data_IF_396790787575
#
_entry.id   IF_396790787575
#
_cell.length_a   1.000
_cell.length_b   1.000
_cell.length_c   1.000
_cell.angle_alpha   90.00
_cell.angle_beta   90.00
_cell.angle_gamma   90.00
#
_symmetry.space_group_name_H-M   'P 1'
#
loop_
_entity.id
_entity.type
_entity.pdbx_description
1 polymer ?
#
# COMPACT_ATOMS: atom_id res chain seq x y z
N UNK A 1 23.86 20.33 15.70
CA UNK A 1 24.49 19.19 15.81
C UNK A 1 24.08 18.54 16.94
N UNK A 2 23.22 17.55 16.27
CA UNK A 2 22.60 16.09 17.39
C UNK A 2 22.05 15.13 16.23
N UNK A 3 23.10 14.09 16.24
CA UNK A 3 23.12 12.89 15.30
C UNK A 3 21.87 12.19 16.15
N UNK A 4 20.66 11.40 15.53
CA UNK A 4 20.29 10.29 15.91
C UNK A 4 20.32 8.93 15.01
N UNK A 5 21.31 8.57 15.39
CA UNK A 5 22.23 6.69 14.78
C UNK A 5 20.53 5.91 14.06
N UNK A 6 20.35 5.63 12.69
CA UNK A 6 19.56 4.77 12.20
C UNK A 6 20.19 3.65 12.58
N UNK A 7 19.24 2.94 13.49
CA UNK A 7 20.13 1.95 14.03
C UNK A 7 19.26 0.78 12.73
N UNK A 8 20.18 0.40 12.10
CA UNK A 8 19.61 -0.22 11.01
C UNK A 8 19.71 -1.75 10.89
N UNK A 9 19.17 -2.36 11.39
CA UNK A 9 18.49 -3.90 12.11
C UNK A 9 18.35 -4.56 10.57
N UNK A 10 19.64 -4.95 10.57
CA UNK A 10 19.82 -6.49 9.85
C UNK A 10 18.73 -7.47 9.98
N UNK A 11 17.81 -7.55 9.45
CA UNK A 11 17.25 -9.08 9.43
C UNK A 11 17.29 -10.28 8.20
N UNK A 12 18.60 -10.66 8.55
CA UNK A 12 19.35 -11.98 7.90
C UNK A 12 18.15 -13.24 7.79
N UNK A 13 17.00 -13.08 7.19
CA UNK A 13 16.54 -14.29 6.80
C UNK A 13 16.89 -15.21 6.06
N UNK A 14 17.67 -16.17 7.21
CA UNK A 14 18.03 -17.52 6.41
C UNK A 14 16.88 -18.28 5.86
N UNK A 15 16.33 -18.27 4.59
CA UNK A 15 15.57 -18.91 3.91
C UNK A 15 16.36 -20.53 3.72
N UNK A 16 15.39 -21.21 4.27
CA UNK A 16 15.94 -22.84 4.03
C UNK A 16 14.98 -23.68 3.13
N UNK A 17 15.94 -23.11 2.21
CA UNK A 17 15.01 -24.24 0.91
C UNK A 17 14.91 -25.78 1.37
N UNK A 18 13.98 -25.96 2.14
CA UNK A 18 13.23 -28.01 2.00
C UNK A 18 13.02 -28.14 0.78
N UNK A 19 13.76 -28.69 0.48
CA UNK A 19 13.38 -29.54 -1.11
C UNK A 19 12.65 -30.52 -0.33
N UNK A 20 12.16 -31.19 -1.59
CA UNK A 20 10.89 -32.47 -1.82
C UNK A 20 10.33 -32.06 -2.93
N UNK A 21 9.86 -32.63 -3.95
CA UNK A 21 9.78 -34.11 -4.14
C UNK A 21 9.98 -34.75 -5.67
N UNK A 22 11.11 -36.01 -5.04
CA UNK A 22 10.67 -37.05 -6.61
C UNK A 22 9.56 -38.20 -6.67
N UNK A 23 9.00 -37.50 -7.55
CA UNK A 23 8.07 -38.50 -8.50
C UNK A 23 8.78 -39.96 -9.20
N UNK A 24 7.95 -40.69 -8.97
CA UNK A 24 8.19 -42.30 -9.11
C UNK A 24 8.14 -41.79 -11.09
N UNK A 25 8.46 -42.52 -12.00
CA UNK A 25 7.95 -42.87 -13.82
C UNK A 25 7.37 -44.33 -13.08
N UNK A 26 6.20 -44.66 -13.92
CA UNK A 26 5.62 -45.93 -14.21
C UNK A 26 6.47 -46.20 -15.57
N UNK A 27 6.66 -47.85 -15.71
CA UNK A 27 7.36 -47.73 -16.84
C UNK A 27 6.28 -48.13 -17.85
N UNK A 28 6.18 -47.91 -19.18
CA UNK A 28 5.40 -48.25 -20.40
C UNK A 28 6.82 -48.59 -21.57
N UNK A 29 6.09 -49.26 -22.42
CA UNK A 29 6.81 -49.70 -23.58
C UNK A 29 7.40 -49.65 -24.13
N UNK A 30 8.68 -50.10 -24.14
CA UNK A 30 9.78 -50.09 -25.07
C UNK A 30 9.53 -50.53 -26.52
N UNK A 31 9.45 -49.17 -27.31
CA UNK A 31 9.81 -49.08 -28.84
C UNK A 31 11.44 -48.81 -29.02
N UNK A 32 12.04 -49.74 -29.95
CA UNK A 32 13.15 -49.04 -30.38
C UNK A 32 12.97 -48.36 -31.44
N UNK A 33 13.84 -47.37 -30.36
CA UNK A 33 13.70 -46.09 -31.52
C UNK A 33 15.84 -46.43 -31.57
N UNK A 34 16.43 -45.66 -32.60
CA UNK A 34 17.26 -45.61 -33.06
C UNK A 34 18.20 -44.28 -32.48
N UNK A 35 19.11 -45.43 -31.95
CA UNK A 35 20.49 -43.82 -31.01
C UNK A 35 21.28 -42.97 -31.31
N UNK A 36 20.62 -42.97 -33.16
CA UNK A 36 21.95 -42.04 -33.38
C UNK A 36 21.45 -40.17 -33.98
N UNK A 37 20.70 -39.46 -33.33
CA UNK A 37 19.83 -38.12 -33.71
C UNK A 37 19.81 -37.47 -32.62
N UNK A 38 20.05 -37.80 -31.13
CA UNK A 38 18.86 -37.12 -30.02
C UNK A 38 20.13 -36.59 -29.15
N UNK A 39 21.32 -36.50 -29.65
CA UNK A 39 22.39 -35.54 -28.67
C UNK A 39 22.75 -34.07 -29.05
N UNK A 40 22.36 -34.01 -30.35
CA UNK A 40 22.18 -32.64 -30.60
C UNK A 40 21.04 -31.50 -30.39
N UNK A 41 20.25 -32.21 -29.60
CA UNK A 41 18.93 -31.20 -29.23
C UNK A 41 18.77 -30.93 -27.69
N UNK A 42 19.50 -31.73 -26.91
CA UNK A 42 19.53 -31.64 -25.30
C UNK A 42 20.45 -30.12 -24.75
N UNK A 43 21.18 -29.93 -25.52
CA UNK A 43 22.27 -28.39 -25.71
C UNK A 43 21.24 -27.16 -25.47
N UNK A 44 20.70 -27.42 -26.46
CA UNK A 44 20.23 -25.63 -26.76
C UNK A 44 19.08 -25.55 -25.92
N UNK A 45 18.52 -26.24 -25.16
CA UNK A 45 16.99 -26.00 -24.43
C UNK A 45 17.77 -25.82 -22.76
N UNK A 46 19.00 -26.39 -22.48
CA UNK A 46 19.55 -26.05 -20.92
C UNK A 46 19.49 -24.22 -20.97
N UNK A 47 20.13 -23.63 -22.34
CA UNK A 47 20.68 -22.42 -22.81
C UNK A 47 19.77 -21.42 -22.46
N UNK A 48 18.50 -22.12 -22.74
CA UNK A 48 17.04 -21.21 -22.92
C UNK A 48 16.68 -21.13 -21.63
N UNK A 49 16.57 -22.00 -20.71
CA UNK A 49 16.28 -22.33 -19.44
C UNK A 49 17.07 -21.29 -18.20
N UNK A 50 18.29 -21.04 -18.60
CA UNK A 50 19.34 -20.72 -17.96
C UNK A 50 18.98 -18.92 -18.10
N UNK A 51 18.52 -18.49 -19.06
CA UNK A 51 18.40 -17.44 -19.70
C UNK A 51 17.35 -16.92 -18.78
N UNK A 52 15.98 -17.64 -18.98
CA UNK A 52 14.99 -17.33 -18.55
C UNK A 52 14.59 -16.96 -16.57
N UNK A 53 15.39 -17.74 -15.66
CA UNK A 53 15.70 -17.51 -14.82
C UNK A 53 16.34 -16.49 -14.28
N UNK A 54 17.75 -16.36 -15.01
CA UNK A 54 18.00 -15.02 -14.64
C UNK A 54 17.91 -13.63 -14.83
N UNK A 55 16.87 -13.89 -16.07
CA UNK A 55 15.89 -12.61 -15.88
C UNK A 55 14.60 -12.77 -15.32
N UNK A 56 13.79 -13.42 -14.57
CA UNK A 56 13.05 -13.13 -13.37
C UNK A 56 13.32 -13.13 -12.05
N UNK A 57 15.11 -13.46 -11.97
CA UNK A 57 15.58 -12.54 -10.59
C UNK A 57 16.23 -11.43 -11.34
N UNK A 58 16.49 -10.82 -12.07
CA UNK A 58 16.34 -9.48 -12.24
C UNK A 58 15.20 -8.45 -12.18
N UNK A 59 14.11 -8.90 -12.88
CA UNK A 59 12.91 -8.56 -12.12
C UNK A 59 12.25 -8.47 -10.93
N UNK A 60 12.88 -9.28 -9.96
CA UNK A 60 12.04 -9.26 -9.09
C UNK A 60 13.46 -8.33 -7.71
N UNK A 61 14.58 -8.52 -8.45
CA UNK A 61 14.87 -6.97 -7.90
C UNK A 61 14.05 -5.87 -8.06
N UNK A 62 14.10 -5.56 -9.16
CA UNK A 62 13.44 -4.57 -9.74
C UNK A 62 12.21 -4.10 -9.26
N UNK A 63 11.11 -5.10 -9.01
CA UNK A 63 10.28 -4.69 -8.27
C UNK A 63 10.20 -4.44 -6.92
N UNK A 64 11.47 -5.16 -5.78
CA UNK A 64 11.71 -4.99 -4.50
C UNK A 64 11.79 -3.39 -4.94
N UNK A 65 12.96 -2.78 -5.59
CA UNK A 65 13.31 -1.68 -5.42
C UNK A 65 12.35 -0.52 -5.55
N UNK A 66 11.32 -1.33 -6.39
CA UNK A 66 10.07 0.17 -6.76
C UNK A 66 9.08 -0.12 -5.65
N UNK A 67 8.70 -0.99 -4.53
CA UNK A 67 8.46 -1.19 -3.32
C UNK A 67 8.94 -0.54 -2.49
N UNK A 68 10.12 -0.19 -2.71
CA UNK A 68 10.89 0.57 -1.76
C UNK A 68 11.17 2.63 -1.82
N UNK A 69 11.19 2.49 -3.21
CA UNK A 69 11.00 3.74 -3.69
C UNK A 69 9.52 4.33 -4.21
N UNK A 70 8.42 3.56 -4.03
CA UNK A 70 7.27 3.75 -4.04
C UNK A 70 6.69 5.15 -5.24
N UNK A 71 8.03 4.57 -6.81
CA UNK A 71 7.81 5.38 -7.66
C UNK A 71 7.27 4.52 -9.07
N UNK A 72 6.76 4.50 -10.05
CA UNK A 72 6.13 3.84 -11.07
C UNK A 72 7.28 3.81 -12.21
N UNK A 73 8.12 5.06 -12.06
CA UNK A 73 9.37 4.74 -13.08
C UNK A 73 10.19 3.47 -12.59
N UNK A 74 10.24 3.40 -11.54
CA UNK A 74 11.31 1.61 -11.29
C UNK A 74 10.28 0.51 -11.96
N UNK A 75 8.92 0.65 -11.92
CA UNK A 75 8.46 -0.37 -12.39
C UNK A 75 7.94 -0.57 -14.35
N UNK A 76 8.74 0.47 -14.72
CA UNK A 76 9.34 0.58 -16.62
C UNK A 76 10.41 0.02 -16.74
N UNK A 77 11.20 -0.31 -15.56
CA UNK A 77 12.35 -1.30 -15.67
C UNK A 77 12.27 -2.27 -15.59
N UNK A 78 11.13 -3.11 -15.53
CA UNK A 78 10.95 -4.69 -15.23
C UNK A 78 10.71 -4.88 -16.84
N UNK A 79 10.90 -6.16 -17.43
CA UNK A 79 11.24 -6.30 -18.67
C UNK A 79 10.05 -7.40 -18.83
N UNK A 80 9.68 -8.52 -17.64
CA UNK A 80 8.58 -9.22 -18.37
C UNK A 80 7.57 -8.04 -17.75
N UNK A 81 6.22 -8.99 -19.09
CA UNK A 81 4.93 -7.61 -19.24
C UNK A 81 4.04 -8.31 -17.77
N UNK A 82 3.99 -9.07 -17.73
CA UNK A 82 3.06 -9.40 -16.19
C UNK A 82 3.66 -8.60 -14.63
N UNK A 83 4.85 -9.31 -14.60
CA UNK A 83 5.57 -8.70 -13.23
C UNK A 83 5.83 -7.43 -13.20
N UNK A 84 5.40 -6.35 -14.51
CA UNK A 84 5.61 -4.79 -14.38
C UNK A 84 4.17 -4.53 -13.91
N UNK A 85 2.87 -5.23 -14.73
CA UNK A 85 1.71 -4.46 -14.65
C UNK A 85 1.55 -4.90 -12.92
N UNK A 86 1.93 -5.92 -12.32
CA UNK A 86 1.46 -6.87 -10.63
C UNK A 86 2.26 -5.09 -10.09
N UNK A 87 3.79 -4.91 -10.51
CA UNK A 87 4.44 -3.60 -10.12
C UNK A 87 3.95 -2.64 -9.81
N UNK A 88 3.55 -1.90 -10.93
CA UNK A 88 2.43 -0.96 -11.23
C UNK A 88 1.36 -0.91 -10.33
N UNK A 89 0.36 -2.32 -10.23
CA UNK A 89 -1.05 -1.72 -9.21
C UNK A 89 -0.63 -1.53 -7.86
N UNK A 90 0.44 -2.05 -7.53
CA UNK A 90 1.24 -2.55 -6.18
C UNK A 90 1.75 -0.90 -5.95
N UNK A 91 2.31 -0.45 -6.56
CA UNK A 91 3.16 1.00 -6.39
C UNK A 91 1.89 2.26 -6.75
N UNK A 92 0.81 2.24 -7.13
CA UNK A 92 -0.43 3.03 -7.51
C UNK A 92 -0.77 2.64 -6.37
N UNK A 93 -1.50 1.53 -5.83
CA UNK A 93 -2.15 1.63 -4.65
C UNK A 93 -1.35 2.14 -2.91
N UNK A 94 -0.07 1.99 -3.43
CA UNK A 94 0.70 2.26 -2.17
C UNK A 94 0.58 4.04 -2.11
N UNK A 95 0.50 4.70 -3.35
CA UNK A 95 0.69 6.44 -4.15
C UNK A 95 -0.31 6.73 -3.27
N UNK A 96 -1.48 5.95 -3.78
CA UNK A 96 -2.96 6.19 -2.80
C UNK A 96 -3.11 6.27 -0.98
N UNK A 97 -2.74 5.46 -0.79
CA UNK A 97 -2.12 6.18 0.85
C UNK A 97 -1.68 6.77 1.36
N UNK A 98 -0.98 7.17 0.45
CA UNK A 98 0.31 8.70 0.92
C UNK A 98 -0.37 9.77 0.17
N UNK A 99 -1.71 9.80 -0.36
CA UNK A 99 -2.29 10.87 -0.71
C UNK A 99 -1.53 11.60 -2.15
N UNK A 100 -1.16 10.84 -2.35
CA UNK A 100 -0.28 11.43 -3.77
C UNK A 100 -1.04 11.21 -4.61
N UNK A 101 -1.69 10.41 -5.41
CA UNK A 101 -2.44 9.99 -6.23
C UNK A 101 -3.83 10.01 -6.61
N UNK A 102 -4.78 10.89 -7.52
CA UNK A 102 -5.63 11.06 -8.17
C UNK A 102 -6.25 9.75 -9.04
N UNK A 103 -5.36 9.67 -9.46
CA UNK A 103 -5.42 8.62 -10.65
C UNK A 103 -5.52 7.01 -10.65
N UNK A 104 -6.47 6.63 -9.62
CA UNK A 104 -6.93 4.89 -9.46
C UNK A 104 -7.46 4.60 -10.96
N UNK A 105 -7.67 5.68 -11.76
CA UNK A 105 -8.15 5.51 -12.99
C UNK A 105 -7.59 4.67 -14.22
N UNK A 106 -6.06 4.75 -13.91
CA UNK A 106 -4.76 4.42 -14.61
C UNK A 106 -4.09 2.74 -13.93
N UNK A 107 -5.03 2.05 -12.84
CA UNK A 107 -4.93 0.83 -12.75
C UNK A 107 -5.38 -0.49 -13.36
N UNK A 108 -4.62 -1.50 -14.22
CA UNK A 108 -4.99 -2.34 -15.24
C UNK A 108 -6.13 -3.49 -14.47
N UNK A 109 -5.87 -3.81 -13.02
CA UNK A 109 -6.22 -4.62 -12.13
C UNK A 109 -7.52 -4.03 -11.84
N UNK A 110 -8.56 -4.62 -12.25
CA UNK A 110 -10.42 -4.24 -11.28
C UNK A 110 -10.13 -4.58 -10.04
N UNK A 111 -9.90 -5.05 -9.63
CA UNK A 111 -9.89 -5.34 -7.97
C UNK A 111 -9.10 -4.31 -7.46
N UNK A 112 -7.83 -4.54 -7.49
CA UNK A 112 -6.86 -2.98 -6.83
C UNK A 112 -7.50 -1.90 -7.55
N UNK A 113 -7.97 -1.68 -8.58
CA UNK A 113 -8.79 -0.19 -9.57
C UNK A 113 -9.85 0.13 -7.83
N UNK A 114 -10.74 -1.03 -7.64
CA UNK A 114 -11.90 -0.60 -6.85
C UNK A 114 -11.14 -0.57 -5.79
N UNK A 115 -10.40 -1.18 -5.04
CA UNK A 115 -9.71 -1.32 -3.58
C UNK A 115 -8.86 0.37 -3.44
N UNK A 116 -8.10 0.69 -4.65
CA UNK A 116 -7.92 2.05 -4.56
C UNK A 116 -8.92 3.54 -4.92
N UNK A 117 -10.19 2.84 -5.52
CA UNK A 117 -11.22 3.96 -5.44
C UNK A 117 -12.32 4.18 -4.28
N UNK A 118 -12.17 2.90 -3.62
CA UNK A 118 -12.70 3.00 -2.22
C UNK A 118 -11.77 4.01 -0.81
N UNK A 119 -10.65 3.71 -0.87
CA UNK A 119 -9.55 4.27 -0.19
C UNK A 119 -9.51 5.81 -0.89
N UNK A 120 -9.50 6.02 -2.20
CA UNK A 120 -9.49 7.33 -2.05
C UNK A 120 -10.86 8.24 -1.87
N UNK A 121 -11.88 7.97 -1.73
CA UNK A 121 -12.77 8.54 -0.88
C UNK A 121 -12.82 8.66 0.15
N UNK A 122 -12.23 7.39 1.13
CA UNK A 122 -11.98 7.98 2.48
C UNK A 122 -11.02 8.44 2.81
N UNK A 123 -9.93 8.80 2.08
CA UNK A 123 -9.02 9.99 1.89
C UNK A 123 -9.57 11.41 1.92
N UNK A 124 -10.77 11.70 0.69
CA UNK A 124 -11.07 12.59 0.25
C UNK A 124 -12.16 12.95 1.41
N UNK A 125 -12.95 12.01 2.27
CA UNK A 125 -13.81 12.58 3.24
C UNK A 125 -12.47 13.21 4.56
N UNK A 126 -11.58 12.43 4.59
CA UNK A 126 -10.98 12.67 6.00
C UNK A 126 -10.00 14.05 5.93
N UNK A 127 -10.09 14.43 4.41
CA UNK A 127 -8.93 15.71 4.20
C UNK A 127 -10.19 16.98 4.36
N UNK A 128 -11.53 16.78 3.56
CA UNK A 128 -12.42 17.66 3.75
C UNK A 128 -12.75 17.93 5.37
N UNK A 129 -12.81 16.98 6.30
CA UNK A 129 -12.83 17.05 7.90
C UNK A 129 -11.63 17.86 8.50
N UNK A 130 -10.67 17.59 8.40
CA UNK A 130 -9.10 18.47 8.39
C UNK A 130 -9.64 19.73 7.76
N UNK A 131 -9.90 19.85 6.76
CA UNK A 131 -10.29 21.14 6.21
C UNK A 131 -11.55 22.44 6.90
N UNK A 132 -12.44 21.94 6.84
CA UNK A 132 -13.63 22.12 8.28
C UNK A 132 -13.14 22.28 9.74
N UNK A 133 -12.15 21.46 10.24
CA UNK A 133 -11.72 21.67 11.05
C UNK A 133 -11.00 23.07 11.27
N UNK A 134 -9.76 23.02 10.60
CA UNK A 134 -9.06 24.24 10.30
C UNK A 134 -9.69 25.59 10.12
N UNK A 135 -10.60 25.19 9.21
CA UNK A 135 -11.64 26.95 8.93
C UNK A 135 -12.58 26.86 10.42
N UNK A 136 -12.88 26.09 10.94
CA UNK A 136 -13.75 26.54 12.53
C UNK A 136 -12.46 27.09 13.63
N UNK A 137 -11.52 26.48 13.50
CA UNK A 137 -10.72 26.90 14.56
C UNK A 137 -10.36 28.23 14.35
N UNK A 138 -9.86 29.04 12.51
CA UNK A 138 -9.42 30.09 12.54
C UNK A 138 -10.67 31.48 12.58
N UNK A 139 -12.01 30.53 12.41
CA UNK A 139 -12.73 31.52 12.25
C UNK A 139 -13.64 31.93 13.52
N UNK A 140 -13.79 31.10 14.54
CA UNK A 140 -14.11 30.28 15.36
C UNK A 140 -15.49 30.29 15.20
N UNK A 141 -15.95 29.45 14.00
CA UNK A 141 -17.24 29.25 13.38
C UNK A 141 -17.56 27.82 14.15
N UNK A 142 -17.96 27.39 15.06
CA UNK A 142 -18.77 26.24 15.72
C UNK A 142 -19.57 25.08 14.79
N UNK A 143 -20.29 26.62 13.52
CA UNK A 143 -21.02 25.55 12.56
C UNK A 143 -20.35 24.80 11.81
N UNK A 144 -18.93 25.00 11.77
CA UNK A 144 -18.31 24.90 10.84
C UNK A 144 -18.03 23.05 11.34
N UNK A 145 -18.15 23.15 12.71
CA UNK A 145 -17.59 21.93 13.32
C UNK A 145 -18.68 20.44 12.95
N UNK A 146 -19.78 20.95 12.76
CA UNK A 146 -21.19 20.37 12.36
C UNK A 146 -20.86 19.64 11.13
N UNK A 147 -20.60 20.10 10.39
CA UNK A 147 -19.84 19.68 9.08
C UNK A 147 -18.67 18.64 8.36
N UNK A 148 -18.76 18.06 9.77
CA UNK A 148 -17.47 17.13 9.78
C UNK A 148 -18.03 15.94 9.75
N UNK A 149 -17.76 14.85 9.24
CA UNK A 149 -18.61 13.93 9.24
C UNK A 149 -17.83 12.71 9.76
N UNK A 150 -16.28 13.03 10.10
CA UNK A 150 -15.98 11.77 11.50
C UNK A 150 -16.05 12.29 12.74
N UNK A 151 -17.02 11.27 13.92
CA UNK A 151 -17.46 11.95 15.02
C UNK A 151 -16.36 12.33 16.04
N UNK A 152 -14.60 11.60 15.59
CA UNK A 152 -13.52 11.76 16.55
C UNK A 152 -13.60 13.17 16.51
N UNK A 153 -12.86 13.45 15.05
CA UNK A 153 -12.60 15.00 14.31
C UNK A 153 -14.05 16.05 14.77
N UNK A 154 -14.92 15.87 14.95
CA UNK A 154 -15.93 16.58 14.92
C UNK A 154 -16.13 17.02 16.53
N UNK A 155 -15.72 15.90 17.18
CA UNK A 155 -16.00 15.90 18.86
C UNK A 155 -14.74 16.99 19.31
N UNK A 156 -13.37 16.94 18.39
CA UNK A 156 -12.40 17.26 18.86
C UNK A 156 -12.26 18.79 18.42
N UNK A 157 -12.86 18.95 17.35
CA UNK A 157 -13.32 20.25 16.78
C UNK A 157 -13.94 21.49 17.65
N UNK A 158 -14.86 20.64 18.20
CA UNK A 158 -15.90 21.25 19.53
C UNK A 158 -15.28 21.89 20.43
N UNK A 159 -14.28 20.78 21.25
CA UNK A 159 -13.60 20.86 22.06
C UNK A 159 -12.73 21.94 22.11
N UNK A 160 -11.89 22.33 20.94
CA UNK A 160 -11.21 22.78 20.95
C UNK A 160 -11.86 24.31 20.83
N UNK A 161 -12.78 24.70 20.14
CA UNK A 161 -13.84 25.89 20.05
C UNK A 161 -13.97 26.65 21.50
N UNK A 162 -14.33 25.22 21.92
CA UNK A 162 -15.06 25.35 23.58
C UNK A 162 -13.82 26.43 24.33
N UNK A 163 -12.80 25.78 24.45
CA UNK A 163 -11.53 25.78 25.13
C UNK A 163 -11.36 27.25 24.88
N UNK A 164 -11.02 27.82 23.21
CA UNK A 164 -10.38 28.92 23.00
C UNK A 164 -11.50 29.89 22.91
N UNK A 165 -12.86 29.72 22.87
CA UNK A 165 -13.49 30.70 23.15
C UNK A 165 -14.42 31.13 24.88
N UNK A 166 -14.10 30.00 25.41
CA UNK A 166 -14.26 29.95 26.53
C UNK A 166 -15.67 30.18 26.79
N UNK A 167 -16.78 29.06 26.51
CA UNK A 167 -18.02 28.84 25.89
C UNK A 167 -18.75 27.86 25.95
N UNK A 168 -19.46 27.54 27.73
CA UNK A 168 -19.64 25.92 27.83
C UNK A 168 -20.58 25.91 27.39
N UNK A 169 -22.00 26.68 25.82
CA UNK A 169 -22.66 26.56 25.19
C UNK A 169 -22.36 25.44 23.93
N UNK A 170 -20.88 25.32 23.93
CA UNK A 170 -20.30 24.46 23.21
C UNK A 170 -19.98 23.29 23.37
N UNK A 171 -20.09 22.97 24.78
CA UNK A 171 -20.22 21.89 25.09
C UNK A 171 -21.19 21.14 25.38
N UNK A 172 -22.28 21.73 25.35
CA UNK A 172 -23.75 21.29 25.60
C UNK A 172 -24.03 20.38 24.15
N UNK A 173 -23.37 20.49 23.24
CA UNK A 173 -23.47 19.96 21.97
C UNK A 173 -23.08 18.87 21.69
N UNK A 174 -22.18 17.86 23.08
CA UNK A 174 -21.88 16.88 22.96
C UNK A 174 -22.97 15.68 23.33
N UNK A 175 -22.68 14.75 22.50
CA UNK A 175 -23.61 13.83 22.52
C UNK A 175 -23.82 13.00 23.97
N UNK A 176 -22.42 12.53 23.97
CA UNK A 176 -21.78 11.82 25.59
C UNK A 176 -21.79 12.52 26.75
N UNK A 177 -22.37 12.07 27.66
CA UNK A 177 -22.76 13.02 28.70
C UNK A 177 -21.30 13.03 29.82
N UNK A 178 -20.40 12.22 29.55
CA UNK A 178 -19.24 12.39 30.06
C UNK A 178 -17.90 13.58 29.69
N UNK A 179 -18.15 13.30 28.02
CA UNK A 179 -17.28 14.17 27.30
C UNK A 179 -18.04 15.37 27.64
N UNK A 180 -19.48 15.98 27.52
CA UNK A 180 -19.61 16.90 28.19
C UNK A 180 -19.70 17.52 29.12
N UNK A 181 -19.50 16.76 30.62
CA UNK A 181 -18.66 17.10 31.98
C UNK A 181 -17.55 16.85 31.71
N UNK A 182 -16.38 16.46 31.27
CA UNK A 182 -14.99 16.98 31.21
C UNK A 182 -14.56 18.56 30.15
N UNK A 183 -15.48 18.72 29.04
CA UNK A 183 -15.33 20.12 28.74
C UNK A 183 -15.70 20.80 29.62
N UNK A 184 -17.17 21.12 30.01
CA UNK A 184 -17.29 21.76 31.55
C UNK A 184 -16.13 22.05 32.40
N UNK A 185 -15.91 21.66 32.67
CA UNK A 185 -14.72 21.06 33.84
C UNK A 185 -12.97 21.62 33.67
N UNK A 186 -12.85 22.67 32.47
CA UNK A 186 -12.13 22.43 31.80
C UNK A 186 -12.31 24.44 31.18
N UNK A 187 -12.97 24.36 31.56
CA UNK A 187 -13.56 25.81 31.02
C UNK A 187 -13.10 27.32 31.71
#
# INVERSE_FOLDING_TARGET
MKNKIVSLLLVTIAILVVGCSTASPQADEVGVVNPQTEQEQISDNASQQVASAAQIFADQQQLQAARESNTLAECDKISGTATKVDCKDIVTYNLVLTGQLSDCKNIANADLKKQCEVKLLEANEKNADRDMFEKAQVNGDVSLCSKIVDPTDKDDCLINLAYKLKDPQICEQFTDPRTKLDCNDQL
#
